data_IF_370040973856
#
_entry.id   IF_370040973856
#
_cell.length_a   1.000
_cell.length_b   1.000
_cell.length_c   1.000
_cell.angle_alpha   90.00
_cell.angle_beta   90.00
_cell.angle_gamma   90.00
#
_symmetry.space_group_name_H-M   'P 1'
#
loop_
_entity.id
_entity.type
_entity.pdbx_description
1 polymer ?
#
# COMPACT_ATOMS: atom_id res chain seq x y z
N UNK A 1 -1.02 -30.87 12.88
CA UNK A 1 -0.54 -31.09 13.07
C UNK A 1 0.49 -31.68 12.22
N UNK A 2 1.55 -32.93 13.09
CA UNK A 2 2.73 -33.93 12.47
C UNK A 2 2.06 -35.20 13.13
N UNK A 3 1.97 -35.81 11.98
CA UNK A 3 2.15 -37.34 12.35
C UNK A 3 3.26 -38.06 12.04
N UNK A 4 3.58 -39.31 12.17
CA UNK A 4 4.59 -40.37 12.02
C UNK A 4 4.11 -41.60 11.48
N UNK A 5 4.53 -42.03 10.34
CA UNK A 5 4.39 -43.08 9.43
C UNK A 5 5.51 -43.83 9.49
N UNK A 6 5.63 -45.33 9.97
CA UNK A 6 6.25 -46.18 9.30
C UNK A 6 6.54 -46.75 8.16
N UNK A 7 7.39 -46.44 7.05
CA UNK A 7 7.54 -47.13 5.67
C UNK A 7 8.73 -47.62 5.61
N UNK A 8 8.67 -48.38 4.76
CA UNK A 8 9.71 -49.31 3.94
C UNK A 8 11.09 -49.71 4.91
N UNK A 9 10.89 -49.71 5.92
CA UNK A 9 11.97 -49.74 6.83
C UNK A 9 12.49 -47.99 7.57
N UNK A 10 11.70 -46.85 7.36
CA UNK A 10 12.26 -45.61 8.01
C UNK A 10 10.93 -44.76 8.02
N UNK A 11 11.42 -43.85 9.44
CA UNK A 11 10.26 -43.27 9.80
C UNK A 11 9.70 -42.06 8.85
N UNK A 12 8.75 -42.10 8.39
CA UNK A 12 8.14 -40.51 7.86
C UNK A 12 7.31 -39.87 8.66
N UNK A 13 7.97 -38.76 8.27
CA UNK A 13 7.43 -37.57 8.94
C UNK A 13 6.10 -36.68 8.35
N UNK A 14 4.78 -36.98 8.87
CA UNK A 14 3.91 -35.85 7.81
C UNK A 14 3.72 -34.66 8.45
N UNK A 15 3.37 -33.48 8.21
CA UNK A 15 3.32 -32.55 8.19
C UNK A 15 2.23 -31.42 7.49
N UNK A 16 0.80 -31.02 8.42
CA UNK A 16 0.14 -29.94 7.48
C UNK A 16 1.02 -28.93 7.42
N UNK A 17 1.23 -28.40 6.19
CA UNK A 17 1.96 -27.25 5.99
C UNK A 17 1.01 -26.45 5.05
N UNK A 18 1.22 -25.12 5.30
CA UNK A 18 0.54 -24.00 5.50
C UNK A 18 1.03 -23.07 3.64
N UNK A 19 0.66 -22.29 3.47
CA UNK A 19 1.24 -21.60 2.27
C UNK A 19 0.89 -19.85 2.62
N UNK A 20 1.78 -18.87 2.11
CA UNK A 20 1.89 -17.65 2.34
C UNK A 20 1.68 -17.12 1.55
N UNK A 21 0.92 -15.98 1.05
CA UNK A 21 1.52 -14.83 0.07
C UNK A 21 1.85 -13.43 0.44
N UNK A 22 2.65 -12.92 0.47
CA UNK A 22 3.41 -11.71 0.49
C UNK A 22 3.09 -10.65 -0.89
N UNK A 23 2.69 -9.49 -0.65
CA UNK A 23 2.85 -8.66 -1.69
C UNK A 23 3.48 -7.25 -1.27
N UNK A 24 4.52 -6.97 -1.58
CA UNK A 24 5.48 -5.88 -1.37
C UNK A 24 6.00 -4.84 -3.14
N UNK A 25 6.38 -3.55 -2.31
CA UNK A 25 6.85 -2.97 -3.43
C UNK A 25 7.88 -3.77 -3.96
N UNK A 26 8.23 -3.70 -5.41
CA UNK A 26 9.25 -4.58 -6.11
C UNK A 26 10.57 -4.24 -5.93
N UNK A 27 11.04 -2.37 -5.69
CA UNK A 27 12.21 -2.56 -4.65
C UNK A 27 12.76 -3.25 -3.66
N UNK A 28 11.58 -3.63 -2.89
CA UNK A 28 11.91 -3.67 -1.77
C UNK A 28 12.00 -5.26 -1.65
N UNK A 29 13.33 -6.05 -0.55
CA UNK A 29 13.59 -7.15 -0.41
C UNK A 29 12.66 -7.64 1.04
N UNK A 30 11.98 -9.14 0.61
CA UNK A 30 10.89 -9.65 1.40
C UNK A 30 11.76 -10.79 2.01
N UNK A 31 11.37 -11.65 2.94
CA UNK A 31 12.06 -12.08 4.27
C UNK A 31 11.10 -13.48 4.82
N UNK A 32 10.90 -14.48 4.64
CA UNK A 32 10.44 -15.32 5.40
C UNK A 32 10.80 -16.35 6.23
N UNK A 33 11.26 -16.37 7.48
CA UNK A 33 11.56 -16.48 8.57
C UNK A 33 13.04 -16.74 8.45
N UNK A 34 13.47 -15.44 7.87
CA UNK A 34 15.00 -14.72 7.91
C UNK A 34 15.49 -15.68 6.36
N UNK A 35 14.87 -15.93 5.20
CA UNK A 35 15.09 -16.68 4.08
C UNK A 35 14.81 -15.31 3.20
N UNK A 36 15.33 -14.88 2.09
CA UNK A 36 14.78 -13.67 1.53
C UNK A 36 14.09 -14.33 0.02
N UNK A 37 13.01 -13.88 -0.63
CA UNK A 37 12.38 -14.50 -1.35
C UNK A 37 13.18 -13.95 -2.65
N UNK A 38 12.76 -14.85 -3.24
CA UNK A 38 13.94 -14.90 -5.04
C UNK A 38 12.85 -14.92 -6.53
N UNK A 39 13.45 -14.98 -7.23
CA UNK A 39 12.62 -15.04 -8.77
C UNK A 39 11.82 -16.66 -8.36
N UNK A 40 12.11 -18.00 -8.16
CA UNK A 40 11.19 -18.92 -7.34
C UNK A 40 10.07 -18.51 -7.02
N UNK A 41 9.84 -17.92 -5.81
CA UNK A 41 8.65 -17.73 -5.15
C UNK A 41 7.33 -16.91 -5.94
N UNK A 42 8.24 -15.71 -7.05
CA UNK A 42 7.05 -14.59 -7.54
C UNK A 42 6.27 -15.69 -8.65
N UNK A 43 5.01 -15.02 -8.11
CA UNK A 43 4.13 -15.80 -8.56
C UNK A 43 3.10 -14.30 -9.68
N UNK A 44 3.37 -13.16 -9.36
CA UNK A 44 2.93 -12.03 -10.11
C UNK A 44 4.09 -10.67 -10.20
N UNK A 45 4.09 -10.00 -11.06
CA UNK A 45 4.83 -9.13 -10.85
C UNK A 45 4.72 -7.94 -11.48
N UNK A 46 4.08 -6.62 -11.41
CA UNK A 46 4.35 -5.26 -12.60
C UNK A 46 3.03 -5.16 -11.90
N UNK A 47 2.50 -5.32 -10.41
CA UNK A 47 1.16 -5.20 -10.18
C UNK A 47 1.09 -3.70 -9.68
N UNK A 48 -0.13 -2.89 -10.47
CA UNK A 48 -0.04 -1.36 -10.32
C UNK A 48 -0.33 -1.37 -8.64
N UNK A 49 0.18 -0.23 -8.21
CA UNK A 49 -0.43 0.35 -6.97
C UNK A 49 -1.60 0.72 -6.67
N UNK A 50 -2.17 0.72 -6.11
CA UNK A 50 -3.89 1.79 -5.49
C UNK A 50 -3.77 2.93 -5.68
N UNK A 51 -4.35 3.41 -6.40
CA UNK A 51 -4.70 5.07 -6.76
C UNK A 51 -3.97 5.50 -7.93
N UNK A 52 -3.16 4.23 -8.59
CA UNK A 52 -2.16 4.59 -9.50
C UNK A 52 -2.51 5.54 -11.10
N UNK A 53 -4.33 5.17 -11.04
CA UNK A 53 -4.83 5.74 -12.13
C UNK A 53 -5.23 7.69 -11.60
N UNK A 54 -5.03 7.68 -10.30
CA UNK A 54 -4.78 9.26 -10.14
C UNK A 54 -3.75 9.63 -10.08
N UNK A 55 -2.51 9.03 -10.51
CA UNK A 55 -1.50 9.87 -10.58
C UNK A 55 -1.50 10.99 -11.74
N UNK A 56 -0.37 12.14 -11.53
CA UNK A 56 -0.61 12.79 -12.94
C UNK A 56 0.24 12.39 -14.01
N UNK A 57 -0.08 12.59 -15.70
CA UNK A 57 0.38 11.66 -16.53
C UNK A 57 2.15 11.76 -16.70
N UNK A 58 2.49 10.71 -17.07
CA UNK A 58 3.75 10.73 -16.32
C UNK A 58 4.70 10.65 -15.56
N UNK A 59 3.72 10.23 -14.34
CA UNK A 59 4.59 9.84 -13.12
C UNK A 59 3.67 8.35 -13.19
N UNK A 60 5.02 7.59 -12.92
CA UNK A 60 4.76 6.24 -12.80
C UNK A 60 4.55 5.86 -10.76
N UNK A 61 3.56 4.91 -10.73
CA UNK A 61 3.65 4.29 -9.79
C UNK A 61 4.40 3.36 -9.18
N UNK A 62 4.07 3.25 -7.60
CA UNK A 62 4.72 1.89 -7.12
C UNK A 62 4.34 1.07 -7.60
N UNK A 63 4.94 -0.21 -8.16
CA UNK A 63 4.49 -1.44 -8.83
C UNK A 63 5.12 -2.45 -7.48
N UNK A 64 4.67 -3.50 -7.51
CA UNK A 64 4.57 -4.30 -6.92
C UNK A 64 4.47 -5.90 -7.06
N UNK A 65 5.46 -6.42 -6.43
CA UNK A 65 5.57 -7.79 -6.61
C UNK A 65 4.88 -9.01 -5.89
N UNK A 66 4.60 -10.21 -5.85
CA UNK A 66 3.78 -10.83 -5.22
C UNK A 66 4.96 -12.36 -5.16
N UNK A 67 4.54 -12.53 -3.79
CA UNK A 67 5.60 -14.33 -3.57
C UNK A 67 4.17 -15.00 -2.99
N UNK A 68 4.71 -16.09 -3.39
CA UNK A 68 3.80 -17.14 -2.54
C UNK A 68 5.25 -18.11 -2.12
N UNK A 69 4.78 -18.57 -0.94
CA UNK A 69 5.77 -19.65 -0.34
C UNK A 69 4.92 -20.80 0.46
N UNK A 70 5.31 -21.74 -0.10
CA UNK A 70 4.43 -22.61 0.75
C UNK A 70 5.47 -24.06 1.42
N UNK A 71 4.89 -24.87 2.22
CA UNK A 71 5.22 -26.04 2.87
C UNK A 71 5.92 -25.53 3.97
N UNK A 72 5.29 -24.15 4.74
CA UNK A 72 5.40 -24.01 5.93
C UNK A 72 4.66 -24.58 7.10
N UNK A 73 5.49 -25.23 8.33
CA UNK A 73 4.69 -25.88 9.61
C UNK A 73 4.22 -24.67 10.43
N UNK A 74 4.96 -23.60 10.33
CA UNK A 74 4.29 -22.52 11.54
C UNK A 74 4.31 -21.46 10.65
N UNK A 75 3.49 -20.87 11.39
CA UNK A 75 3.12 -19.38 11.10
C UNK A 75 4.35 -18.43 10.62
N UNK A 76 4.66 -18.22 9.65
CA UNK A 76 5.88 -17.69 9.45
C UNK A 76 6.17 -15.97 9.76
N UNK A 77 7.36 -16.14 10.09
CA UNK A 77 8.01 -14.55 10.14
C UNK A 77 8.10 -14.24 9.21
N UNK A 78 7.57 -12.63 8.97
CA UNK A 78 7.65 -12.16 7.68
C UNK A 78 8.30 -10.64 7.84
N UNK A 79 9.15 -10.39 7.48
CA UNK A 79 10.16 -9.19 7.55
C UNK A 79 10.43 -8.82 6.02
N UNK A 80 10.91 -7.27 5.67
CA UNK A 80 11.12 -6.52 4.77
C UNK A 80 12.01 -5.38 4.90
N UNK A 81 12.84 -5.08 4.01
CA UNK A 81 14.05 -4.17 3.63
C UNK A 81 13.78 -2.88 3.12
N UNK A 82 13.72 -2.07 2.91
CA UNK A 82 13.23 -0.84 1.55
C UNK A 82 14.78 -0.55 1.39
N UNK A 83 14.56 -0.25 -0.26
CA UNK A 83 16.85 0.11 -0.48
C UNK A 83 16.83 1.38 0.18
N UNK A 84 15.99 2.40 0.93
CA UNK A 84 16.38 3.33 1.04
C UNK A 84 16.38 3.43 3.00
N UNK A 85 16.51 2.22 2.82
CA UNK A 85 16.33 2.43 4.85
C UNK A 85 15.26 2.75 5.56
N UNK A 86 14.05 3.14 5.08
CA UNK A 86 12.79 3.55 5.49
C UNK A 86 12.34 2.27 6.10
N UNK A 87 11.69 2.66 7.26
CA UNK A 87 10.38 1.18 7.40
C UNK A 87 9.91 1.01 7.20
N UNK A 88 9.43 -0.29 7.27
CA UNK A 88 8.34 -0.72 6.22
C UNK A 88 7.38 -1.56 7.46
N UNK A 89 5.73 -1.57 7.11
CA UNK A 89 4.86 -2.27 7.96
C UNK A 89 4.79 -3.65 7.33
N UNK A 90 4.37 -4.78 7.82
CA UNK A 90 4.02 -6.16 7.14
C UNK A 90 2.82 -6.18 8.10
N UNK A 91 1.62 -6.28 7.06
CA UNK A 91 0.19 -6.32 7.93
C UNK A 91 -0.30 -7.56 6.87
N UNK A 92 -1.27 -8.36 7.48
CA UNK A 92 -1.77 -9.59 6.79
C UNK A 92 -3.14 -8.80 6.77
N UNK A 93 -4.03 -8.87 5.82
CA UNK A 93 -4.99 -8.44 4.93
C UNK A 93 -5.75 -9.72 4.65
N UNK A 94 -6.81 -9.56 5.79
CA UNK A 94 -7.51 -10.63 6.06
C UNK A 94 -8.53 -10.83 4.72
N UNK A 95 -8.96 -9.78 4.10
CA UNK A 95 -10.24 -9.72 2.81
C UNK A 95 -9.18 -10.30 1.69
N UNK A 96 -7.78 -10.48 1.63
CA UNK A 96 -7.04 -10.66 0.41
C UNK A 96 -6.65 -12.08 0.84
N UNK A 97 -6.27 -12.27 1.95
CA UNK A 97 -5.83 -13.69 2.75
C UNK A 97 -4.06 -13.82 2.10
N UNK A 98 -3.48 -12.47 2.28
CA UNK A 98 -2.21 -12.10 2.34
C UNK A 98 -1.42 -11.09 3.00
N UNK A 99 -0.50 -11.38 3.02
CA UNK A 99 0.41 -10.14 3.85
C UNK A 99 1.01 -9.02 3.11
N UNK A 100 0.43 -8.19 3.52
CA UNK A 100 1.13 -6.67 2.91
C UNK A 100 2.05 -6.08 3.23
N UNK A 101 3.26 -5.73 2.49
CA UNK A 101 3.84 -4.91 3.00
C UNK A 101 3.98 -3.44 2.28
N UNK A 102 4.22 -2.15 3.31
CA UNK A 102 3.70 -1.08 2.98
C UNK A 102 5.35 0.00 3.55
N UNK A 103 5.70 0.83 2.99
CA UNK A 103 6.33 1.71 4.03
C UNK A 103 5.66 2.25 4.72
N UNK A 104 6.21 2.66 6.00
CA UNK A 104 6.40 3.62 7.02
C UNK A 104 7.00 4.53 7.00
N UNK A 105 6.32 5.88 6.70
CA UNK A 105 6.59 7.17 6.45
C UNK A 105 7.22 7.43 8.09
N UNK A 106 8.52 7.59 8.16
CA UNK A 106 8.43 8.29 9.58
C UNK A 106 7.97 9.85 10.50
N UNK A 107 7.78 9.91 11.54
CA UNK A 107 7.49 11.08 12.14
C UNK A 107 7.89 12.16 11.83
N UNK A 108 9.14 12.41 11.47
CA UNK A 108 9.55 13.64 10.74
C UNK A 108 9.17 14.08 9.46
N UNK A 109 9.01 12.87 8.40
CA UNK A 109 8.41 13.33 7.06
C UNK A 109 6.66 13.60 7.44
N UNK A 110 6.24 12.63 7.93
CA UNK A 110 4.79 13.24 8.20
C UNK A 110 4.89 14.64 8.70
N UNK A 111 5.52 15.43 9.72
CA UNK A 111 5.12 16.21 10.61
C UNK A 111 5.58 17.34 9.31
N UNK A 112 6.82 17.21 8.68
CA UNK A 112 6.98 17.80 7.86
C UNK A 112 5.79 18.35 6.84
N UNK A 113 5.02 17.59 6.14
CA UNK A 113 4.06 17.72 5.69
C UNK A 113 2.52 17.90 6.01
N UNK A 114 2.18 17.39 7.03
CA UNK A 114 1.42 17.93 7.97
C UNK A 114 -0.01 19.06 7.36
N UNK A 115 1.46 20.17 7.91
CA UNK A 115 0.66 21.71 7.60
C UNK A 115 0.15 21.44 6.48
N UNK A 116 0.83 21.49 5.13
CA UNK A 116 0.40 21.54 4.13
C UNK A 116 -0.39 20.59 3.41
N UNK A 117 -0.49 19.41 4.17
CA UNK A 117 -2.26 18.11 3.71
C UNK A 117 -3.16 19.09 4.20
N UNK A 118 -3.20 19.21 5.10
CA UNK A 118 -4.13 19.70 6.39
C UNK A 118 -4.96 21.37 5.72
N UNK A 119 -4.06 21.67 5.44
CA UNK A 119 -4.41 23.45 4.34
C UNK A 119 -5.26 22.73 2.90
N UNK A 120 -4.71 22.03 2.65
CA UNK A 120 -5.17 21.58 1.03
C UNK A 120 -6.26 20.84 1.80
N UNK A 121 -6.38 20.71 2.72
CA UNK A 121 -7.97 19.84 2.70
C UNK A 121 -9.29 21.12 3.20
N UNK A 122 -8.44 21.46 3.65
CA UNK A 122 -9.17 23.03 4.28
C UNK A 122 -9.73 23.65 3.35
N UNK A 123 -8.69 24.43 2.38
CA UNK A 123 -9.09 25.25 1.64
C UNK A 123 -10.35 24.00 0.22
N UNK A 124 -10.13 22.58 -0.11
CA UNK A 124 -10.54 22.30 -1.00
C UNK A 124 -12.12 22.00 -0.38
N UNK A 125 -11.98 22.06 1.14
CA UNK A 125 -13.77 22.06 1.75
C UNK A 125 -14.39 23.21 1.67
N UNK A 126 -13.87 24.76 1.81
CA UNK A 126 -13.88 25.76 1.77
C UNK A 126 -14.66 25.92 -0.05
N UNK A 127 -13.84 25.68 -0.54
CA UNK A 127 -14.19 25.58 -2.52
C UNK A 127 -15.36 24.56 -2.66
N UNK A 128 -15.43 23.40 -2.23
CA UNK A 128 -16.43 22.49 -2.08
C UNK A 128 -18.06 23.54 -1.46
N UNK A 129 -17.88 24.14 -0.33
CA UNK A 129 -18.83 25.03 0.27
C UNK A 129 -19.25 26.13 -0.79
N UNK A 130 -18.26 26.55 -1.76
CA UNK A 130 -18.66 27.49 -2.71
C UNK A 130 -18.33 28.88 -1.78
N UNK A 131 -17.03 28.78 -0.55
CA UNK A 131 -16.66 30.02 0.39
C UNK A 131 -15.21 30.29 -0.21
N UNK A 132 -14.76 29.45 -1.05
CA UNK A 132 -13.46 29.89 -1.82
C UNK A 132 -13.56 29.22 -3.45
N UNK A 133 -12.69 30.44 -4.09
CA UNK A 133 -12.97 30.24 -5.85
C UNK A 133 -11.54 29.11 -6.14
N UNK A 134 -11.46 28.95 -7.35
CA UNK A 134 -10.61 27.81 -7.85
C UNK A 134 -9.21 28.03 -7.92
N UNK A 135 -8.43 29.51 -7.66
CA UNK A 135 -7.42 30.23 -7.65
C UNK A 135 -6.88 29.52 -6.09
N UNK A 136 -7.68 29.62 -5.38
CA UNK A 136 -7.11 29.38 -3.60
C UNK A 136 -6.63 27.29 -3.54
N UNK A 137 -7.26 26.86 -4.42
CA UNK A 137 -7.47 25.34 -3.75
C UNK A 137 -6.20 24.70 -5.27
N UNK A 138 -6.30 25.62 -6.54
CA UNK A 138 -5.75 24.88 -7.65
C UNK A 138 -4.27 24.62 -7.34
N UNK A 139 -3.11 25.45 -6.65
CA UNK A 139 -2.35 25.46 -5.75
C UNK A 139 -1.84 24.13 -5.62
N UNK A 140 -2.68 23.03 -4.64
CA UNK A 140 -2.75 21.51 -3.86
C UNK A 140 -2.90 21.19 -5.03
N UNK A 141 -3.22 20.90 -6.20
CA UNK A 141 -3.16 19.82 -7.34
C UNK A 141 -2.41 20.06 -8.59
N UNK A 142 -1.48 18.92 -8.93
CA UNK A 142 -0.66 19.26 -9.95
C UNK A 142 -1.83 19.30 -11.22
N UNK A 143 -1.25 20.13 -11.63
CA UNK A 143 -1.94 20.52 -13.20
C UNK A 143 -2.69 19.53 -14.33
N UNK A 144 -1.59 18.91 -14.18
CA UNK A 144 -1.65 17.46 -15.02
C UNK A 144 -2.29 16.43 -14.75
N UNK A 145 -2.63 16.48 -13.89
CA UNK A 145 -3.68 15.24 -13.13
C UNK A 145 -5.13 15.43 -13.43
N UNK A 146 -5.72 14.14 -13.49
CA UNK A 146 -6.83 13.99 -13.88
C UNK A 146 -8.00 14.65 -12.96
N UNK A 147 -7.28 14.45 -11.95
CA UNK A 147 -8.27 15.15 -10.41
C UNK A 147 -8.33 16.75 -10.37
N UNK A 148 -7.38 17.19 -11.11
CA UNK A 148 -7.33 19.02 -11.37
C UNK A 148 -8.64 18.93 -12.67
N UNK A 149 -8.23 18.53 -13.72
CA UNK A 149 -9.70 18.99 -14.29
C UNK A 149 -11.04 18.39 -13.82
N UNK A 150 -11.16 17.12 -12.46
CA UNK A 150 -11.96 17.15 -12.37
C UNK A 150 -12.73 17.96 -10.90
N UNK A 151 -11.71 18.27 -10.22
CA UNK A 151 -12.09 19.43 -9.70
C UNK A 151 -12.34 20.59 -9.99
N UNK A 152 -11.82 21.14 -11.01
CA UNK A 152 -12.29 22.14 -11.85
C UNK A 152 -13.49 22.47 -12.49
N UNK A 153 -14.06 21.19 -12.82
CA UNK A 153 -15.23 21.20 -13.77
C UNK A 153 -16.47 20.54 -12.91
N UNK A 154 -16.03 20.06 -11.59
CA UNK A 154 -17.27 19.68 -10.82
C UNK A 154 -18.30 20.49 -10.06
N UNK A 155 -17.78 21.52 -9.71
CA UNK A 155 -18.08 22.50 -9.03
C UNK A 155 -19.42 22.74 -8.97
N UNK A 156 -20.11 22.94 -10.32
CA UNK A 156 -21.61 23.39 -10.19
C UNK A 156 -22.81 22.30 -9.55
N UNK A 157 -22.05 21.11 -8.97
CA UNK A 157 -23.14 20.18 -8.68
C UNK A 157 -23.49 20.21 -7.21
N UNK A 158 -22.43 20.72 -6.50
CA UNK A 158 -22.88 20.56 -4.80
C UNK A 158 -22.97 21.68 -4.05
N UNK A 159 -24.09 22.71 -4.06
CA UNK A 159 -23.97 23.43 -2.74
C UNK A 159 -24.17 22.75 -1.40
N UNK A 160 -23.27 22.40 -0.66
CA UNK A 160 -23.47 21.88 0.58
C UNK A 160 -23.71 23.03 1.53
N UNK A 161 -24.44 23.26 2.44
CA UNK A 161 -25.07 23.88 3.61
C UNK A 161 -23.43 24.09 3.91
N UNK A 162 -24.06 25.93 5.03
CA UNK A 162 -22.44 26.00 6.01
C UNK A 162 -22.28 25.47 6.98
N UNK A 163 -21.97 23.88 6.95
CA UNK A 163 -21.70 23.74 8.26
C UNK A 163 -20.68 23.85 9.12
N UNK A 164 -19.55 24.23 8.40
CA UNK A 164 -18.43 24.17 8.72
C UNK A 164 -17.12 22.96 9.35
N UNK A 165 -16.51 22.05 7.88
CA UNK A 165 -15.61 21.54 8.99
C UNK A 165 -14.16 21.92 9.80
N UNK A 166 -14.49 21.15 10.60
CA UNK A 166 -13.11 21.47 11.78
C UNK A 166 -12.45 20.25 11.45
N UNK A 167 -10.93 19.70 11.19
CA UNK A 167 -10.08 18.88 10.89
C UNK A 167 -9.20 19.07 12.02
#
# INVERSE_FOLDING_TARGET
HGWVKYEEGDFVLYYDTAEVTVKAPETYKVFVNSVELGEAQVTQKDIPGEGDELLPQGVEGVKYTQYTVKGLIKTPEITSESPDGLASEVKYVESEKMYRVSPLFDDALMAEHKDYVLKAAEEYSKYMENDSWWGGISQYFDPSSEIYESARTSLTMFVIDHNGYRF
#
